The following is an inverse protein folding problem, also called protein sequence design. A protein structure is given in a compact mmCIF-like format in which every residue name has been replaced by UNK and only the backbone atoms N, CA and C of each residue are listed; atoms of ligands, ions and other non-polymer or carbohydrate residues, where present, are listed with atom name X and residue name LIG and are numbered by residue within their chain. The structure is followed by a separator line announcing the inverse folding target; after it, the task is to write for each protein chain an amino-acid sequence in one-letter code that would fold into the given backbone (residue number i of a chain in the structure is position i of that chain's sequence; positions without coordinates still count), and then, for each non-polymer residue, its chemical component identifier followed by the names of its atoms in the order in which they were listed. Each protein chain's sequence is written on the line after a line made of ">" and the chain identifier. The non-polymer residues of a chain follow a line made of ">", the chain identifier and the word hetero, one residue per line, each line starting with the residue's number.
data_IF_511113024866
#
_entry.id   IF_511113024866
#
_cell.length_a   1.000
_cell.length_b   1.000
_cell.length_c   1.000
_cell.angle_alpha   90.00
_cell.angle_beta   90.00
_cell.angle_gamma   90.00
#
_symmetry.space_group_name_H-M   'P 1'
#
loop_
_entity.id
_entity.type
_entity.pdbx_description
1 polymer ?
#
# COMPACT_ATOMS: atom_id res chain seq x y z
N UNK A 1 63.80 35.32 -2.93
CA UNK A 1 62.37 35.79 -3.26
C UNK A 1 61.84 34.74 -3.80
N UNK A 2 60.99 33.97 -3.35
CA UNK A 2 60.40 32.91 -3.68
C UNK A 2 58.90 33.41 -3.40
N UNK A 3 57.84 33.15 -4.26
CA UNK A 3 56.83 33.83 -4.70
C UNK A 3 55.61 32.41 -3.71
N UNK A 4 55.08 33.05 -3.09
CA UNK A 4 54.15 31.78 -2.49
C UNK A 4 52.65 32.10 -3.34
N UNK A 5 52.35 31.18 -4.13
CA UNK A 5 51.13 30.69 -4.49
C UNK A 5 49.65 30.69 -3.93
N UNK A 6 48.80 31.22 -4.18
CA UNK A 6 47.79 30.86 -3.23
C UNK A 6 47.17 29.47 -3.62
N UNK A 7 46.83 29.00 -2.77
CA UNK A 7 45.89 27.97 -2.34
C UNK A 7 44.15 28.21 -2.58
N UNK A 8 44.00 27.74 -4.07
CA UNK A 8 42.63 28.24 -4.46
C UNK A 8 41.83 26.32 -3.96
N UNK A 9 42.41 25.72 -3.29
CA UNK A 9 41.84 24.40 -3.19
C UNK A 9 41.02 24.00 -2.29
N UNK A 10 41.40 25.05 -0.79
CA UNK A 10 40.77 24.68 0.62
C UNK A 10 39.52 25.10 0.58
N UNK A 11 38.65 26.46 -0.11
CA UNK A 11 37.88 26.79 -0.32
C UNK A 11 36.86 26.26 -1.21
N UNK A 12 37.11 25.49 -1.85
CA UNK A 12 35.75 24.69 -2.90
C UNK A 12 35.62 23.37 -1.96
N UNK A 13 36.98 23.01 -1.15
CA UNK A 13 36.70 21.61 0.04
C UNK A 13 35.44 21.81 0.51
N UNK A 14 35.57 22.98 1.51
CA UNK A 14 34.86 23.71 2.16
C UNK A 14 33.17 23.85 1.71
N UNK A 15 32.76 24.22 0.17
CA UNK A 15 31.37 23.94 0.13
C UNK A 15 30.75 22.52 0.24
N UNK A 16 32.15 21.50 0.11
CA UNK A 16 31.54 20.14 -0.30
C UNK A 16 30.95 19.70 1.32
N UNK A 17 31.05 20.58 2.34
CA UNK A 17 30.83 19.61 3.58
C UNK A 17 29.70 19.51 3.76
N UNK A 18 29.16 18.27 4.28
CA UNK A 18 27.74 17.80 4.71
C UNK A 18 27.25 19.05 5.41
N UNK A 19 26.34 19.61 4.92
CA UNK A 19 25.58 20.92 5.87
C UNK A 19 25.21 19.98 7.19
N UNK A 20 25.62 19.84 8.59
CA UNK A 20 25.02 19.20 9.36
C UNK A 20 23.69 19.19 9.50
N UNK A 21 23.37 17.68 9.79
CA UNK A 21 21.97 17.25 9.50
C UNK A 21 21.28 17.87 10.69
N UNK A 22 20.78 18.91 10.73
CA UNK A 22 20.01 19.72 12.14
C UNK A 22 19.05 18.54 12.57
N UNK A 23 19.15 17.00 11.97
CA UNK A 23 17.48 16.29 12.68
C UNK A 23 16.16 17.13 11.76
N UNK A 24 15.22 16.24 11.69
CA UNK A 24 14.06 16.28 11.35
C UNK A 24 13.28 17.00 12.56
N UNK A 25 12.82 18.42 11.88
CA UNK A 25 11.65 19.26 12.92
C UNK A 25 10.58 18.26 13.53
N UNK A 26 10.37 18.83 14.36
CA UNK A 26 8.90 17.43 15.30
C UNK A 26 8.11 17.86 14.30
N UNK A 27 7.54 19.41 14.03
CA UNK A 27 6.49 19.57 13.18
C UNK A 27 6.58 18.87 11.95
N UNK A 28 7.89 19.02 11.14
CA UNK A 28 8.02 18.17 9.94
C UNK A 28 7.48 16.58 9.77
N UNK A 29 8.05 16.23 11.32
CA UNK A 29 7.92 14.87 11.25
C UNK A 29 6.68 13.97 11.39
N UNK A 30 5.73 15.38 12.34
CA UNK A 30 4.12 15.20 12.64
C UNK A 30 3.26 15.23 11.34
N UNK A 31 3.65 16.31 10.47
CA UNK A 31 2.98 16.59 9.38
C UNK A 31 3.31 15.28 8.33
N UNK A 32 4.44 14.61 8.12
CA UNK A 32 4.51 13.54 7.28
C UNK A 32 3.33 12.46 8.08
N UNK A 33 4.00 12.03 9.38
CA UNK A 33 3.45 11.14 9.83
C UNK A 33 1.39 11.48 9.82
N UNK A 34 0.86 12.39 9.70
CA UNK A 34 -0.63 12.54 9.25
C UNK A 34 -0.93 12.74 7.94
N UNK A 35 -0.01 12.96 7.04
CA UNK A 35 -0.11 12.96 5.76
C UNK A 35 -0.44 11.19 5.35
N UNK A 36 0.75 10.18 5.89
CA UNK A 36 0.83 9.05 5.92
C UNK A 36 -0.65 8.41 6.00
N UNK A 37 -0.87 8.48 7.23
CA UNK A 37 -1.84 8.34 8.13
C UNK A 37 -2.93 8.13 7.29
N UNK A 38 -3.44 9.17 6.99
CA UNK A 38 -4.51 9.82 6.33
C UNK A 38 -4.70 8.72 4.78
N UNK A 39 -3.28 8.96 3.99
CA UNK A 39 -3.33 7.91 2.98
C UNK A 39 -3.63 6.57 3.08
N UNK A 40 -3.17 5.97 4.29
CA UNK A 40 -3.75 4.64 4.55
C UNK A 40 -4.61 4.19 5.16
N UNK A 41 -5.27 5.19 6.03
CA UNK A 41 -7.12 5.03 6.17
C UNK A 41 -7.94 5.15 4.57
N UNK A 42 -7.67 6.38 3.83
CA UNK A 42 -8.45 6.25 2.68
C UNK A 42 -7.95 5.21 1.68
N UNK A 43 -7.21 4.22 1.77
CA UNK A 43 -6.89 3.58 0.94
C UNK A 43 -7.51 2.26 1.01
N UNK A 44 -8.36 1.93 2.40
CA UNK A 44 -9.14 0.92 2.84
C UNK A 44 -10.55 1.45 2.45
N UNK A 45 -11.03 2.51 2.77
CA UNK A 45 -12.11 3.39 2.46
C UNK A 45 -12.29 2.32 1.14
N UNK A 46 -12.12 2.35 -0.33
CA UNK A 46 -12.92 1.80 -1.35
C UNK A 46 -12.89 0.49 -1.37
N UNK A 47 -12.44 -0.40 -0.75
CA UNK A 47 -12.89 -1.64 -0.58
C UNK A 47 -13.80 -2.02 0.27
N UNK A 48 -14.35 -0.97 1.00
CA UNK A 48 -15.59 -1.19 2.00
C UNK A 48 -16.58 -0.57 1.51
N UNK A 49 -16.70 0.30 1.00
CA UNK A 49 -17.83 1.43 0.13
C UNK A 49 -18.10 1.06 -0.92
N UNK A 50 -17.02 0.66 -2.05
CA UNK A 50 -17.28 0.59 -3.31
C UNK A 50 -18.03 -0.73 -3.78
N UNK A 51 -17.70 -1.64 -3.27
CA UNK A 51 -18.87 -3.04 -3.54
C UNK A 51 -20.31 -2.56 -3.55
N UNK A 52 -20.67 -2.10 -1.88
CA UNK A 52 -22.01 -1.33 -1.73
C UNK A 52 -22.91 -0.39 -2.99
N UNK A 53 -22.03 0.44 -2.51
CA UNK A 53 -22.00 1.50 -3.85
C UNK A 53 -22.70 1.11 -5.32
N UNK A 54 -21.61 0.11 -5.94
CA UNK A 54 -21.86 -0.60 -6.91
C UNK A 54 -22.87 -1.74 -7.51
N UNK A 55 -23.49 -1.97 -6.50
CA UNK A 55 -24.67 -2.85 -6.53
C UNK A 55 -25.63 -2.14 -6.23
N UNK A 56 -25.70 -1.20 -5.29
CA UNK A 56 -26.98 -0.16 -4.68
C UNK A 56 -27.27 0.44 -6.37
N UNK A 57 -26.43 1.00 -7.00
CA UNK A 57 -25.95 2.12 -8.02
C UNK A 57 -26.30 1.10 -9.31
N UNK A 58 -26.32 -0.23 -9.33
CA UNK A 58 -26.73 -1.04 -10.61
C UNK A 58 -24.99 -0.86 -11.56
N UNK A 59 -24.23 -0.83 -11.38
CA UNK A 59 -22.44 -0.74 -11.57
C UNK A 59 -22.34 -2.12 -11.72
N UNK A 60 -22.33 -2.81 -13.30
CA UNK A 60 -21.73 -4.24 -13.16
C UNK A 60 -20.25 -4.68 -12.64
N UNK A 61 -20.40 -5.53 -11.86
CA UNK A 61 -19.30 -6.44 -11.31
C UNK A 61 -17.68 -6.50 -11.88
N UNK A 62 -17.96 -6.98 -13.35
CA UNK A 62 -16.68 -6.59 -14.17
C UNK A 62 -15.98 -5.51 -14.34
N UNK A 63 -17.39 -4.25 -14.52
CA UNK A 63 -16.98 -3.08 -14.52
C UNK A 63 -16.05 -2.20 -13.03
N UNK A 64 -16.24 -2.38 -11.74
CA UNK A 64 -15.37 -2.37 -10.88
C UNK A 64 -14.14 -2.79 -11.21
N UNK A 65 -13.85 -3.72 -11.40
CA UNK A 65 -12.45 -4.72 -11.51
C UNK A 65 -11.36 -3.44 -12.36
N UNK A 66 -12.10 -2.45 -13.34
CA UNK A 66 -11.41 -1.77 -14.06
C UNK A 66 -11.20 -0.15 -12.38
N UNK A 67 -12.38 -0.03 -12.19
CA UNK A 67 -11.74 0.85 -10.97
C UNK A 67 -10.75 0.61 -10.06
N UNK A 68 -10.41 -0.68 -9.99
CA UNK A 68 -9.10 -1.51 -9.18
C UNK A 68 -7.86 -1.35 -9.87
N UNK A 69 -7.53 -2.07 -11.22
CA UNK A 69 -7.15 -2.00 -12.35
C UNK A 69 -6.23 -0.42 -12.33
N UNK A 70 -6.89 0.16 -13.34
CA UNK A 70 -6.65 1.41 -14.19
C UNK A 70 -5.92 2.16 -13.08
N UNK A 71 -6.30 2.24 -12.18
CA UNK A 71 -5.61 2.98 -10.54
C UNK A 71 -4.40 2.37 -10.31
N UNK A 72 -4.29 1.60 -10.59
CA UNK A 72 -3.18 0.89 -9.87
C UNK A 72 -1.88 0.73 -10.99
N UNK A 73 -2.55 0.54 -12.09
CA UNK A 73 -1.19 0.99 -13.02
C UNK A 73 -0.94 2.20 -13.37
N UNK A 74 -1.65 3.26 -13.32
CA UNK A 74 -1.36 4.90 -13.43
C UNK A 74 -0.70 5.07 -12.02
N UNK A 75 -0.95 4.69 -11.17
CA UNK A 75 -0.12 4.71 -9.73
C UNK A 75 1.49 4.28 -9.68
N UNK A 76 1.33 2.84 -10.97
CA UNK A 76 2.74 2.55 -10.43
C UNK A 76 3.58 3.26 -11.81
N UNK A 77 2.82 4.01 -13.01
CA UNK A 77 3.84 5.36 -13.45
C UNK A 77 4.20 6.12 -12.98
N UNK A 78 2.92 6.95 -12.35
CA UNK A 78 3.20 8.32 -11.38
C UNK A 78 3.78 8.34 -10.42
N UNK A 79 3.88 7.30 -9.91
CA UNK A 79 5.10 7.20 -8.75
C UNK A 79 6.57 7.10 -9.57
N UNK A 80 6.60 7.41 -10.39
CA UNK A 80 8.23 7.41 -11.17
C UNK A 80 8.19 8.34 -11.53
N UNK A 81 7.05 9.22 -11.96
CA UNK A 81 7.09 10.48 -12.40
C UNK A 81 7.71 11.35 -11.65
N UNK A 82 6.59 11.15 -10.81
CA UNK A 82 6.78 11.78 -9.13
C UNK A 82 7.91 12.22 -8.64
N UNK A 83 8.64 10.87 -8.70
CA UNK A 83 9.91 10.89 -7.70
C UNK A 83 11.02 11.72 -8.68
N UNK A 84 11.23 11.76 -10.29
CA UNK A 84 11.91 12.64 -10.82
C UNK A 84 11.62 14.23 -11.26
N UNK A 85 10.15 14.81 -10.69
CA UNK A 85 8.94 15.85 -10.44
C UNK A 85 10.07 16.58 -9.16
N UNK A 86 9.35 15.31 -7.81
CA UNK A 86 9.88 16.15 -7.08
C UNK A 86 11.51 16.29 -6.73
N UNK A 87 12.13 16.00 -7.36
CA UNK A 87 13.82 16.22 -7.65
C UNK A 87 14.07 17.79 -8.50
N UNK A 88 13.37 17.79 -8.94
CA UNK A 88 13.56 19.19 -9.83
C UNK A 88 12.60 20.60 -9.25
N UNK A 89 11.42 19.89 -8.72
CA UNK A 89 10.56 20.95 -8.65
C UNK A 89 10.50 21.18 -6.68
N UNK A 90 11.06 20.73 -6.11
CA UNK A 90 10.98 20.51 -4.40
C UNK A 90 9.75 18.98 -4.27
N UNK A 91 10.03 18.71 -2.94
CA UNK A 91 9.42 18.11 -1.86
C UNK A 91 7.87 17.79 -1.67
N UNK A 92 8.31 19.10 -1.20
CA UNK A 92 7.37 19.90 -0.40
C UNK A 92 5.73 20.40 -1.38
N UNK A 93 6.37 20.32 -2.96
CA UNK A 93 5.07 20.91 -3.61
C UNK A 93 4.47 19.12 -3.74
N UNK A 94 5.19 18.36 -4.50
CA UNK A 94 4.85 16.83 -4.55
C UNK A 94 4.12 16.44 -3.13
N UNK A 95 4.44 16.38 -1.59
CA UNK A 95 3.55 16.21 -1.21
C UNK A 95 2.21 16.55 -0.77
N UNK A 96 2.37 18.30 -0.65
CA UNK A 96 0.82 18.72 -0.79
C UNK A 96 0.12 18.49 -1.89
N UNK A 97 0.83 18.33 -3.08
CA UNK A 97 -0.31 17.94 -4.28
C UNK A 97 -0.92 16.73 -3.86
N UNK A 98 -0.01 15.71 -3.39
CA UNK A 98 -0.67 14.42 -2.86
C UNK A 98 -1.84 14.41 -1.89
N UNK A 99 -1.99 15.74 -1.11
CA UNK A 99 -2.83 15.57 0.10
C UNK A 99 -4.32 16.10 -0.74
N UNK A 100 -4.00 17.14 -1.21
CA UNK A 100 -5.19 17.32 -2.39
C UNK A 100 -5.46 16.69 -3.18
N UNK A 101 -4.88 15.86 -3.91
CA UNK A 101 -5.35 14.87 -4.96
C UNK A 101 -6.15 13.71 -3.77
N UNK A 102 -5.81 13.17 -3.12
CA UNK A 102 -6.54 12.94 -1.70
C UNK A 102 -7.69 12.96 -1.75
N UNK A 103 -7.75 14.50 -1.32
CA UNK A 103 -8.79 15.30 -0.85
C UNK A 103 -9.99 15.46 -1.81
N UNK A 104 -9.31 15.58 -3.50
CA UNK A 104 -10.20 15.49 -4.37
C UNK A 104 -11.19 14.31 -4.62
N UNK A 105 -10.06 13.19 -4.74
CA UNK A 105 -10.98 12.21 -5.15
C UNK A 105 -11.71 11.53 -3.55
N UNK A 106 -11.79 11.85 -2.73
CA UNK A 106 -13.18 11.72 -2.03
C UNK A 106 -14.19 12.00 -2.28
N UNK A 107 -14.08 13.73 -2.35
CA UNK A 107 -15.04 14.06 -2.40
C UNK A 107 -15.44 13.87 -4.22
N UNK A 108 -14.84 13.78 -4.98
CA UNK A 108 -15.20 13.12 -6.14
C UNK A 108 -15.85 11.81 -6.20
N UNK A 109 -15.73 11.03 -5.52
CA UNK A 109 -16.36 9.62 -5.28
C UNK A 109 -17.80 9.42 -4.53
N UNK A 110 -17.46 10.18 -3.26
CA UNK A 110 -19.05 10.64 -2.69
C UNK A 110 -19.97 11.62 -3.67
N UNK A 111 -19.46 12.59 -4.26
CA UNK A 111 -20.40 13.44 -5.07
C UNK A 111 -20.91 12.83 -6.05
N UNK A 112 -20.65 11.64 -6.77
CA UNK A 112 -20.94 10.85 -8.18
C UNK A 112 -21.73 9.76 -6.97
N UNK A 113 -21.66 9.21 -6.22
CA UNK A 113 -22.27 8.40 -5.15
C UNK A 113 -23.87 9.33 -4.57
N UNK A 114 -23.72 10.08 -4.72
CA UNK A 114 -24.75 11.02 -4.26
C UNK A 114 -25.67 11.31 -5.45
N UNK A 115 -25.11 11.55 -6.58
CA UNK A 115 -25.68 11.95 -8.13
C UNK A 115 -26.30 10.84 -8.42
N UNK A 116 -25.44 9.69 -7.75
CA UNK A 116 -26.57 8.34 -8.37
C UNK A 116 -27.51 7.92 -7.97
N UNK A 117 -27.23 8.04 -6.36
CA UNK A 117 -28.63 8.29 -5.38
C UNK A 117 -29.59 8.98 -5.20
N UNK A 118 -29.32 10.08 -6.26
CA UNK A 118 -30.53 11.02 -6.58
C UNK A 118 -30.98 10.38 -7.69
N UNK A 119 -30.76 9.54 -8.51
CA UNK A 119 -31.09 9.56 -9.98
C UNK A 119 -30.93 10.46 -11.34
N UNK A 120 -29.67 11.33 -10.68
CA UNK A 120 -29.49 12.53 -11.73
C UNK A 120 -28.56 11.69 -12.43
N UNK A 121 -27.85 10.39 -12.29
CA UNK A 121 -26.93 9.98 -13.39
C UNK A 121 -27.07 8.69 -13.77
N UNK A 122 -27.08 7.76 -14.51
CA UNK A 122 -27.05 6.75 -14.79
C UNK A 122 -25.83 5.63 -14.30
N UNK A 123 -25.96 4.49 -14.47
CA UNK A 123 -24.69 3.36 -14.21
C UNK A 123 -23.43 3.70 -14.61
N UNK A 124 -23.74 4.15 -15.76
CA UNK A 124 -22.44 4.14 -16.60
C UNK A 124 -21.41 5.74 -16.52
N UNK A 125 -22.33 6.56 -16.50
CA UNK A 125 -22.14 8.17 -15.87
C UNK A 125 -21.22 7.86 -14.03
N UNK A 126 -21.62 7.13 -13.30
CA UNK A 126 -21.24 7.02 -12.33
C UNK A 126 -20.17 6.48 -12.28
N UNK A 127 -19.77 5.01 -13.32
CA UNK A 127 -18.84 4.29 -13.04
C UNK A 127 -17.57 4.92 -13.24
N UNK A 128 -17.91 6.13 -15.02
CA UNK A 128 -16.86 6.97 -15.17
C UNK A 128 -16.32 7.96 -14.43
N UNK A 129 -17.63 8.62 -13.17
CA UNK A 129 -16.81 9.25 -12.68
C UNK A 129 -16.11 8.66 -11.01
N UNK A 130 -16.69 7.57 -10.94
CA UNK A 130 -15.61 6.88 -9.84
C UNK A 130 -14.43 6.23 -10.05
N UNK A 131 -14.24 5.88 -11.35
CA UNK A 131 -13.18 5.90 -11.89
C UNK A 131 -11.76 7.00 -12.27
N UNK A 132 -12.60 7.64 -12.63
CA UNK A 132 -11.82 8.85 -12.89
C UNK A 132 -11.46 9.33 -11.28
N UNK A 133 -12.35 9.54 -10.53
CA UNK A 133 -11.67 10.48 -8.94
C UNK A 133 -10.92 9.05 -8.41
N UNK A 134 -10.39 7.68 -9.00
CA UNK A 134 -9.80 7.47 -8.52
C UNK A 134 -8.25 7.61 -9.37
N UNK A 135 -8.34 7.61 -10.67
CA UNK A 135 -7.37 8.30 -11.89
C UNK A 135 -6.88 9.52 -11.37
N UNK A 136 -7.93 10.39 -10.44
CA UNK A 136 -6.87 11.69 -9.73
C UNK A 136 -6.03 10.99 -8.62
N UNK A 137 -6.56 10.28 -8.06
CA UNK A 137 -5.84 9.65 -6.65
C UNK A 137 -4.45 9.30 -7.18
N UNK A 138 -4.50 8.32 -8.05
CA UNK A 138 -3.23 7.96 -8.76
C UNK A 138 -2.08 8.70 -9.35
N UNK A 139 -2.98 9.63 -9.68
CA UNK A 139 -1.99 10.52 -10.59
C UNK A 139 -1.61 11.51 -9.62
N UNK A 140 -2.06 11.89 -8.71
CA UNK A 140 -1.39 12.91 -7.42
C UNK A 140 -1.13 12.80 -6.09
N UNK A 141 -1.62 11.58 -5.82
CA UNK A 141 -0.91 11.20 -4.64
C UNK A 141 -0.08 10.15 -4.43
N UNK A 142 0.52 9.15 -5.80
CA UNK A 142 1.26 8.33 -5.91
C UNK A 142 2.88 9.16 -5.68
N UNK A 143 2.79 10.47 -5.69
CA UNK A 143 3.79 10.63 -5.29
C UNK A 143 4.58 11.17 -3.52
N UNK A 144 3.57 11.09 -3.28
CA UNK A 144 3.39 11.74 -1.72
C UNK A 144 4.21 10.67 -0.79
N UNK A 145 4.15 9.13 -1.12
CA UNK A 145 5.23 8.42 -0.33
C UNK A 145 6.83 8.88 -0.75
N UNK A 146 6.84 8.42 -1.86
CA UNK A 146 8.99 8.59 -2.12
C UNK A 146 9.24 10.09 -1.88
N UNK A 147 7.77 11.38 -2.51
CA UNK A 147 9.02 12.58 -1.78
C UNK A 147 8.80 12.98 -0.29
N UNK A 148 8.01 12.56 1.09
CA UNK A 148 8.00 12.18 2.25
C UNK A 148 9.55 11.48 2.69
N UNK A 149 9.72 10.43 2.10
CA UNK A 149 10.97 9.48 1.81
C UNK A 149 11.93 10.33 2.14
N UNK A 150 11.94 11.25 0.70
CA UNK A 150 13.25 11.57 0.08
C UNK A 150 13.94 12.76 1.00
N UNK A 151 12.00 13.44 1.26
CA UNK A 151 12.09 14.89 2.39
C UNK A 151 12.90 14.43 3.97
N UNK A 152 13.35 13.55 4.42
CA UNK A 152 13.49 12.79 5.44
C UNK A 152 15.23 12.37 4.97
N UNK A 153 15.30 11.64 4.30
CA UNK A 153 17.15 11.34 4.06
C UNK A 153 17.75 12.82 3.73
N UNK A 154 17.14 13.35 3.23
CA UNK A 154 18.01 14.58 3.49
C UNK A 154 18.01 15.72 4.76
N UNK A 155 17.38 15.44 5.44
CA UNK A 155 17.67 15.91 6.65
C UNK A 155 18.06 15.07 8.00
N UNK A 156 18.07 13.79 7.89
CA UNK A 156 18.29 13.05 9.06
C UNK A 156 19.93 12.84 8.54
N UNK A 157 20.70 12.38 9.99
CA UNK A 157 21.91 11.57 9.44
C UNK A 157 21.77 10.43 9.36
N UNK A 158 22.84 9.34 8.14
CA UNK A 158 22.85 8.18 7.89
C UNK A 158 22.64 7.43 8.82
N UNK A 159 22.78 7.27 10.00
CA UNK A 159 22.53 6.69 11.16
C UNK A 159 20.80 6.43 11.50
N UNK A 160 20.26 7.40 11.44
CA UNK A 160 18.53 7.74 12.12
C UNK A 160 17.83 7.64 10.96
N UNK A 161 18.64 7.14 9.61
CA UNK A 161 17.59 6.96 8.43
C UNK A 161 16.70 5.73 8.44
N UNK A 162 17.19 4.76 8.88
CA UNK A 162 16.43 3.87 8.97
C UNK A 162 15.26 3.89 10.06
N UNK A 163 15.38 4.64 10.89
CA UNK A 163 14.45 4.21 12.48
C UNK A 163 13.70 5.76 11.43
N UNK A 164 13.46 6.64 10.91
CA UNK A 164 13.10 7.85 10.13
C UNK A 164 12.13 7.35 9.47
N UNK A 165 12.61 6.08 8.52
CA UNK A 165 12.06 5.71 7.27
C UNK A 165 10.53 4.96 7.64
N UNK A 166 11.07 4.19 8.86
CA UNK A 166 10.22 3.13 9.51
C UNK A 166 9.08 3.82 10.40
N UNK A 167 9.12 4.97 10.92
CA UNK A 167 8.36 5.80 11.69
C UNK A 167 6.80 6.14 10.40
N UNK A 168 7.69 6.46 8.93
CA UNK A 168 6.81 7.02 8.00
C UNK A 168 5.97 5.83 7.77
N UNK A 169 6.82 4.19 7.16
CA UNK A 169 5.84 3.49 7.05
C UNK A 169 5.07 2.88 7.95
N UNK A 170 5.34 2.92 8.98
CA UNK A 170 4.09 2.23 10.64
C UNK A 170 3.32 3.43 10.49
N UNK A 171 3.37 4.67 10.19
CA UNK A 171 1.98 5.70 9.82
C UNK A 171 1.60 5.36 9.20
N UNK A 172 2.25 5.27 7.82
CA UNK A 172 1.35 4.24 6.94
C UNK A 172 0.16 3.06 7.10
N UNK A 173 1.13 2.58 7.82
CA UNK A 173 0.30 0.71 8.09
C UNK A 173 -0.84 0.95 8.98
N UNK A 174 -0.13 2.35 10.41
CA UNK A 174 -1.24 2.36 11.36
C UNK A 174 -2.85 3.26 10.67
N UNK A 175 -2.29 3.83 10.04
CA UNK A 175 -3.67 4.42 9.14
C UNK A 175 -4.40 3.09 8.13
N UNK A 176 -3.44 2.52 7.77
CA UNK A 176 -4.62 0.92 7.26
C UNK A 176 -5.27 0.23 8.40
N UNK A 177 -4.65 0.28 9.33
CA UNK A 177 -5.32 -0.22 10.59
C UNK A 177 -6.68 0.65 11.30
N UNK A 178 -6.71 1.80 10.69
CA UNK A 178 -7.47 2.61 12.01
C UNK A 178 -8.71 2.75 10.82
N UNK A 179 -8.39 2.44 9.36
CA UNK A 179 -9.46 2.72 8.49
C UNK A 179 -10.49 1.99 8.19
N UNK A 180 -10.34 0.65 8.61
CA UNK A 180 -11.85 -0.31 9.47
C UNK A 180 -12.45 0.61 10.06
N UNK A 181 -11.79 1.29 11.49
CA UNK A 181 -12.74 1.53 12.63
C UNK A 181 -13.34 2.81 12.04
N UNK A 182 -12.66 3.43 11.14
CA UNK A 182 -12.92 4.63 10.60
C UNK A 182 -14.59 4.51 10.09
N UNK A 183 -14.56 3.13 8.98
CA UNK A 183 -15.69 3.20 8.28
C UNK A 183 -16.74 2.40 9.20
N UNK A 184 -16.25 1.47 10.32
CA UNK A 184 -17.34 1.43 10.84
C UNK A 184 -18.08 2.11 11.91
N UNK A 185 -17.57 3.05 12.36
CA UNK A 185 -17.97 4.27 13.42
C UNK A 185 -18.70 5.33 12.21
N UNK A 186 -18.27 5.98 10.90
CA UNK A 186 -19.01 6.70 10.09
C UNK A 186 -20.01 5.86 9.27
N UNK A 187 -19.96 5.28 9.07
CA UNK A 187 -21.23 4.47 8.51
C UNK A 187 -22.38 4.15 8.66
N UNK A 188 -22.28 4.14 10.39
CA UNK A 188 -23.55 4.50 11.29
C UNK A 188 -24.06 5.51 10.49
N UNK A 189 -23.84 6.74 10.55
CA UNK A 189 -24.52 8.05 9.93
C UNK A 189 -24.52 7.77 8.29
N UNK A 190 -24.08 7.29 7.86
CA UNK A 190 -24.62 7.33 6.64
C UNK A 190 -23.23 6.53 5.42
N UNK A 191 -23.90 5.52 4.67
CA UNK A 191 -22.27 5.14 3.49
C UNK A 191 -21.84 5.80 2.96
N UNK A 192 -21.69 6.91 2.76
CA UNK A 192 -20.73 8.18 2.21
C UNK A 192 -20.17 8.98 3.13
N UNK A 193 -20.67 8.62 4.43
CA UNK A 193 -19.72 9.90 5.46
C UNK A 193 -18.28 9.94 5.82
N UNK A 194 -17.83 8.14 5.81
CA UNK A 194 -16.38 7.98 5.62
C UNK A 194 -15.59 9.07 4.71
N UNK A 195 -16.10 9.02 3.28
CA UNK A 195 -15.54 10.21 2.28
C UNK A 195 -15.48 11.25 2.59
N UNK A 196 -16.43 12.01 3.39
CA UNK A 196 -16.31 13.14 3.35
C UNK A 196 -15.56 13.34 4.83
N UNK A 197 -15.85 12.75 5.68
CA UNK A 197 -14.91 13.08 6.81
C UNK A 197 -13.54 12.91 6.78
N UNK A 198 -13.04 11.87 5.89
CA UNK A 198 -11.78 12.02 5.67
C UNK A 198 -10.98 12.82 4.46
N UNK A 199 -12.44 13.64 3.68
CA UNK A 199 -12.03 14.90 2.64
C UNK A 199 -11.45 15.83 4.00
N UNK A 200 -12.19 15.63 4.92
CA UNK A 200 -12.67 17.46 5.38
C UNK A 200 -10.98 17.17 5.95
N UNK A 201 -10.99 15.75 6.92
CA UNK A 201 -10.01 15.42 7.94
C UNK A 201 -8.49 15.62 6.59
N UNK A 202 -8.32 15.65 5.72
CA UNK A 202 -7.17 16.24 4.33
C UNK A 202 -7.30 17.54 4.42
N UNK A 203 -8.43 18.15 4.21
CA UNK A 203 -8.64 19.44 4.31
C UNK A 203 -7.66 20.25 5.22
N UNK A 204 -7.75 19.64 6.48
CA UNK A 204 -7.49 20.18 7.65
C UNK A 204 -6.10 20.33 7.88
N UNK A 205 -5.57 19.10 7.95
CA UNK A 205 -4.00 18.80 7.48
C UNK A 205 -3.09 19.42 6.48
N UNK A 206 -4.12 19.16 5.30
CA UNK A 206 -3.33 20.52 4.56
C UNK A 206 -3.08 22.03 4.53
N UNK A 207 -3.86 22.21 5.39
CA UNK A 207 -3.86 23.28 5.22
C UNK A 207 -2.76 23.90 6.42
N UNK A 208 -2.68 22.87 7.52
CA UNK A 208 -1.93 23.12 8.82
C UNK A 208 -0.44 22.89 8.00
N UNK A 209 -0.18 21.68 7.57
CA UNK A 209 0.88 21.06 6.80
C UNK A 209 1.59 21.99 5.33
N UNK A 210 0.84 22.72 5.08
CA UNK A 210 1.53 24.25 3.88
C UNK A 210 2.09 24.87 4.97
N UNK A 211 1.93 25.04 6.20
CA UNK A 211 3.17 25.78 7.03
C UNK A 211 4.17 25.24 7.67
N UNK A 212 3.69 23.97 7.78
CA UNK A 212 5.21 23.32 8.25
C UNK A 212 6.49 22.98 7.28
N UNK A 213 6.07 22.64 6.34
CA UNK A 213 7.30 21.60 5.79
C UNK A 213 7.85 23.31 4.85
N UNK A 214 9.30 22.90 4.90
CA UNK A 214 9.93 24.11 4.25
C UNK A 214 9.97 23.62 3.28
N UNK A 215 10.58 24.85 2.16
CA UNK A 215 10.61 24.24 0.48
C UNK A 215 12.19 24.36 0.69
N UNK A 216 12.42 23.09 -0.26
CA UNK A 216 13.64 22.71 -0.59
C UNK A 216 14.05 23.38 -2.16
N UNK A 217 15.40 24.02 -2.40
CA UNK A 217 15.70 23.89 -3.91
C UNK A 217 15.91 22.31 -4.65
N UNK A 218 16.06 22.32 -5.49
CA UNK A 218 16.54 21.29 -6.20
C UNK A 218 17.16 20.42 -5.56
N UNK A 219 16.65 18.57 -5.24
CA UNK A 219 18.00 18.07 -4.56
C UNK A 219 18.62 17.33 -5.69
N UNK A 220 19.80 16.74 -5.63
CA UNK A 220 20.81 15.95 -5.97
C UNK A 220 20.12 14.77 -6.58
N UNK A 221 19.95 14.37 -8.04
CA UNK A 221 18.97 13.22 -8.39
C UNK A 221 19.80 12.02 -7.57
N UNK A 222 19.22 10.93 -7.46
CA UNK A 222 19.41 9.52 -7.04
C UNK A 222 19.96 9.11 -8.06
N UNK A 223 20.90 8.34 -7.42
CA UNK A 223 21.99 7.31 -8.11
C UNK A 223 21.63 6.67 -9.07
N UNK A 224 21.29 6.24 -10.52
CA UNK A 224 20.45 4.92 -10.67
C UNK A 224 21.33 3.70 -10.44
N UNK A 225 20.09 3.02 -9.45
CA UNK A 225 20.26 1.61 -9.28
C UNK A 225 20.38 0.74 -10.29
N UNK A 226 21.51 -0.03 -9.89
CA UNK A 226 21.88 -1.43 -11.00
C UNK A 226 20.52 -2.00 -11.25
N UNK A 227 20.47 -2.62 -12.70
CA UNK A 227 19.70 -3.54 -13.26
C UNK A 227 19.36 -4.56 -13.02
N UNK A 228 18.60 -5.48 -12.41
CA UNK A 228 18.18 -6.82 -11.83
C UNK A 228 17.34 -7.14 -12.68
N UNK A 229 17.32 -8.64 -13.72
CA UNK A 229 16.07 -9.12 -14.29
C UNK A 229 15.11 -9.47 -12.82
N UNK A 230 14.06 -9.66 -13.14
CA UNK A 230 12.73 -10.46 -12.58
C UNK A 230 13.44 -11.73 -12.83
N UNK A 231 14.02 -12.44 -13.79
CA UNK A 231 14.68 -14.29 -14.20
C UNK A 231 15.71 -14.39 -14.12
N UNK A 232 16.44 -13.29 -12.79
CA UNK A 232 17.32 -13.44 -11.90
C UNK A 232 16.74 -15.12 -11.05
N UNK A 233 17.96 -16.07 -11.00
CA UNK A 233 17.47 -17.62 -10.55
C UNK A 233 17.68 -17.16 -8.94
N UNK A 234 18.52 -16.00 -8.73
CA UNK A 234 18.73 -15.91 -7.12
C UNK A 234 17.40 -15.22 -6.44
N UNK A 235 16.17 -14.94 -7.39
CA UNK A 235 15.27 -14.12 -6.87
C UNK A 235 13.95 -14.59 -7.43
N UNK A 236 14.27 -16.02 -7.84
CA UNK A 236 12.77 -16.28 -8.71
C UNK A 236 11.99 -16.73 -7.54
N UNK A 237 12.66 -17.30 -6.30
CA UNK A 237 11.16 -17.60 -5.19
C UNK A 237 10.55 -16.38 -4.65
N UNK A 238 11.12 -15.52 -4.80
CA UNK A 238 11.17 -14.58 -3.96
C UNK A 238 10.02 -13.40 -5.13
N UNK A 239 10.65 -13.95 -6.12
CA UNK A 239 9.42 -12.79 -7.23
C UNK A 239 8.51 -13.60 -6.94
N UNK A 240 7.78 -14.72 -7.61
CA UNK A 240 6.81 -15.55 -6.77
C UNK A 240 6.53 -15.47 -6.14
N UNK A 241 6.58 -15.93 -4.63
CA UNK A 241 6.48 -15.29 -3.53
C UNK A 241 5.75 -14.02 -3.42
N UNK A 242 6.49 -12.85 -3.90
CA UNK A 242 5.88 -11.61 -3.94
C UNK A 242 4.45 -11.41 -4.72
N UNK A 243 4.37 -12.25 -6.08
CA UNK A 243 3.52 -11.83 -7.11
C UNK A 243 1.95 -12.93 -6.26
N UNK A 244 2.26 -13.99 -5.92
CA UNK A 244 1.61 -14.72 -5.64
C UNK A 244 0.12 -14.59 -3.85
N UNK A 245 1.49 -14.00 -2.99
CA UNK A 245 1.23 -13.10 -1.95
C UNK A 245 0.18 -12.23 -1.83
N UNK A 246 1.17 -11.42 -2.94
CA UNK A 246 -0.27 -9.84 -3.15
C UNK A 246 -1.15 -10.28 -3.83
N UNK A 247 -0.98 -11.02 -4.90
CA UNK A 247 -2.64 -11.85 -5.79
C UNK A 247 -3.55 -11.71 -4.55
N UNK A 248 -3.37 -13.07 -3.93
CA UNK A 248 -4.15 -13.74 -2.79
C UNK A 248 -4.44 -12.38 -1.95
N UNK A 249 -3.90 -11.63 -1.54
CA UNK A 249 -4.00 -10.71 -0.79
C UNK A 249 -5.11 -9.39 -1.37
N UNK A 250 -4.91 -8.73 -2.62
CA UNK A 250 -5.82 -8.02 -3.32
C UNK A 250 -6.91 -9.23 -3.62
N UNK A 251 -7.27 -10.22 -3.93
CA UNK A 251 -8.25 -10.79 -4.25
C UNK A 251 -9.63 -11.10 -3.06
N UNK A 252 -8.53 -11.06 -1.74
CA UNK A 252 -10.01 -10.86 -0.19
C UNK A 252 -10.17 -9.28 -0.14
N UNK A 253 -9.11 -8.32 -0.48
CA UNK A 253 -9.50 -7.36 -0.43
C UNK A 253 -10.88 -6.45 -0.96
N UNK A 254 -10.57 -6.90 -2.54
CA UNK A 254 -11.35 -6.59 -3.63
C UNK A 254 -12.87 -7.09 -4.29
N UNK A 255 -12.96 -8.44 -3.22
CA UNK A 255 -13.79 -9.72 -3.42
C UNK A 255 -14.80 -9.40 -2.23
N UNK A 256 -13.84 -9.36 -1.03
CA UNK A 256 -14.88 -9.48 0.25
C UNK A 256 -16.29 -9.11 0.40
N UNK A 257 -16.76 -7.76 0.05
CA UNK A 257 -17.96 -7.27 0.15
C UNK A 257 -18.73 -8.05 -0.86
N UNK A 258 -18.25 -8.24 -1.85
CA UNK A 258 -19.56 -9.59 -2.98
C UNK A 258 -19.31 -10.08 -2.47
N UNK A 259 -18.53 -11.31 -2.15
CA UNK A 259 -18.69 -12.26 -1.34
C UNK A 259 -19.34 -12.72 -0.20
N UNK A 260 -19.81 -11.26 0.81
CA UNK A 260 -20.32 -11.30 1.55
C UNK A 260 -21.87 -10.71 0.89
N UNK A 261 -21.84 -10.57 0.08
CA UNK A 261 -23.86 -10.08 -0.39
C UNK A 261 -23.97 -11.50 -1.49
N UNK A 262 -22.93 -12.46 -1.69
CA UNK A 262 -23.56 -13.09 -2.87
C UNK A 262 -23.40 -14.56 -2.12
N UNK A 263 -22.44 -14.86 -1.09
CA UNK A 263 -22.66 -15.89 -0.77
C UNK A 263 -23.58 -15.98 0.56
N UNK A 264 -23.52 -14.97 1.93
CA UNK A 264 -23.76 -14.89 3.13
C UNK A 264 -25.00 -14.21 2.92
N UNK A 265 -25.71 -13.49 1.60
CA UNK A 265 -26.49 -12.94 2.17
C UNK A 265 -26.97 -11.41 2.52
N UNK A 266 -25.78 -10.83 3.01
CA UNK A 266 -25.41 -10.09 3.97
C UNK A 266 -25.90 -8.41 2.75
N UNK A 267 -27.00 -7.63 3.66
CA UNK A 267 -27.51 -6.43 2.95
C UNK A 267 -26.49 -5.73 2.56
N UNK A 268 -26.80 -5.22 1.68
CA UNK A 268 -25.84 -4.13 0.55
C UNK A 268 -25.35 -2.99 2.12
N UNK A 269 -26.20 -2.16 2.40
CA UNK A 269 -26.30 -1.59 3.77
C UNK A 269 -25.44 -1.73 4.75
N UNK A 270 -25.13 -2.91 5.25
CA UNK A 270 -24.60 -3.67 6.32
C UNK A 270 -22.97 -3.91 5.80
N UNK A 271 -22.32 -4.29 4.47
CA UNK A 271 -21.36 -4.30 4.16
C UNK A 271 -20.27 -3.75 4.03
N UNK A 272 -20.49 -2.56 4.01
CA UNK A 272 -19.47 -1.61 4.48
C UNK A 272 -18.94 -2.47 6.36
N UNK A 273 -19.56 -2.09 6.89
CA UNK A 273 -19.45 -2.45 8.66
C UNK A 273 -18.74 -3.77 8.49
N UNK A 274 -19.13 -4.72 7.91
CA UNK A 274 -19.31 -5.88 7.89
C UNK A 274 -17.68 -6.44 7.08
N UNK A 275 -17.40 -5.88 6.09
CA UNK A 275 -16.09 -5.57 6.20
C UNK A 275 -14.84 -4.71 6.59
N UNK A 276 -15.22 -4.07 7.39
CA UNK A 276 -14.61 -2.76 8.14
C UNK A 276 -14.19 -3.73 9.17
N UNK A 277 -14.90 -4.51 9.89
CA UNK A 277 -14.64 -5.25 11.02
C UNK A 277 -13.45 -6.26 10.46
N UNK A 278 -14.10 -6.91 9.38
CA UNK A 278 -13.32 -7.99 8.64
C UNK A 278 -11.72 -7.77 8.51
N UNK A 279 -11.44 -6.05 7.53
CA UNK A 279 -10.31 -5.42 7.59
C UNK A 279 -9.85 -5.59 8.68
N UNK A 280 -10.59 -4.73 9.87
CA UNK A 280 -9.75 -4.34 11.18
C UNK A 280 -9.07 -5.43 11.50
N UNK A 281 -9.68 -6.54 12.06
CA UNK A 281 -9.39 -8.27 12.44
C UNK A 281 -7.96 -8.72 11.52
N UNK A 282 -8.37 -7.96 10.19
CA UNK A 282 -7.34 -8.33 9.59
C UNK A 282 -5.92 -7.73 9.52
N UNK A 283 -6.35 -6.53 10.08
CA UNK A 283 -4.99 -5.44 10.31
C UNK A 283 -4.38 -5.92 11.76
N UNK A 284 -5.35 -6.10 12.39
CA UNK A 284 -4.91 -5.75 14.31
C UNK A 284 -3.95 -7.10 13.80
N UNK A 285 -3.94 -8.29 13.58
CA UNK A 285 -3.50 -9.32 13.26
C UNK A 285 -2.11 -9.56 12.58
N UNK A 286 -1.70 -8.45 11.36
CA UNK A 286 -0.89 -7.75 10.71
C UNK A 286 -0.41 -7.40 11.28
N UNK A 287 -0.55 -6.79 12.15
CA UNK A 287 0.15 -5.98 13.53
C UNK A 287 1.21 -6.99 14.87
N UNK A 288 0.28 -7.82 15.02
CA UNK A 288 0.34 -8.41 15.91
C UNK A 288 1.96 -9.44 15.28
N UNK A 289 1.42 -9.84 14.32
CA UNK A 289 2.52 -10.45 13.34
C UNK A 289 3.95 -9.74 13.32
N UNK A 290 3.74 -8.86 12.77
CA UNK A 290 5.40 -8.22 12.79
C UNK A 290 5.85 -7.56 13.53
N UNK A 291 4.97 -7.19 15.03
CA UNK A 291 5.87 -6.38 16.07
C UNK A 291 5.74 -7.11 17.12
N UNK A 292 4.83 -8.47 17.91
CA UNK A 292 4.85 -9.41 18.59
C UNK A 292 5.49 -10.60 18.27
N UNK A 293 5.20 -11.46 17.22
CA UNK A 293 5.41 -12.43 16.51
C UNK A 293 7.15 -12.66 15.76
N UNK A 294 7.26 -11.45 14.99
CA UNK A 294 8.63 -11.98 14.77
C UNK A 294 10.06 -10.90 15.40
N UNK A 295 9.19 -9.88 16.42
CA UNK A 295 10.22 -9.11 17.23
C UNK A 295 10.48 -10.23 18.34
N UNK A 296 9.44 -10.85 18.99
CA UNK A 296 9.82 -12.08 20.06
C UNK A 296 10.62 -13.42 19.91
N UNK A 297 10.61 -13.70 18.31
CA UNK A 297 11.43 -14.77 17.88
C UNK A 297 12.19 -14.99 17.20
N UNK A 298 12.18 -13.51 16.62
CA UNK A 298 13.33 -13.86 15.75
C UNK A 298 13.24 -14.34 14.36
N UNK A 299 12.41 -15.27 13.67
CA UNK A 299 12.11 -16.44 12.75
C UNK A 299 13.36 -15.68 11.12
N UNK A 300 13.67 -16.92 11.09
CA UNK A 300 14.74 -16.57 9.61
C UNK A 300 13.72 -16.34 8.40
N UNK A 301 13.96 -15.67 8.03
CA UNK A 301 12.96 -15.26 6.62
C UNK A 301 12.25 -16.17 5.58
N UNK A 302 12.85 -17.32 5.53
CA UNK A 302 12.55 -18.86 4.90
C UNK A 302 11.30 -18.87 6.02
N UNK A 303 11.51 -19.08 6.90
CA UNK A 303 10.59 -19.92 8.23
C UNK A 303 9.19 -18.61 8.17
N UNK A 304 9.35 -17.52 8.23
CA UNK A 304 8.16 -16.75 7.74
C UNK A 304 8.02 -16.67 6.67
N UNK A 305 8.14 -17.51 5.50
CA UNK A 305 7.98 -17.18 4.52
C UNK A 305 6.89 -18.39 4.22
N UNK A 306 7.50 -19.81 4.76
CA UNK A 306 6.54 -21.02 4.83
C UNK A 306 5.44 -20.85 6.14
N UNK A 307 5.69 -20.04 7.31
CA UNK A 307 4.62 -19.93 8.32
C UNK A 307 3.42 -19.13 7.61
N UNK A 308 3.97 -17.98 7.00
CA UNK A 308 2.95 -17.17 6.63
C UNK A 308 2.26 -17.58 5.15
N UNK A 309 2.39 -18.29 4.21
CA UNK A 309 2.05 -18.73 3.13
C UNK A 309 1.19 -19.95 3.90
N UNK A 310 1.22 -20.65 4.48
CA UNK A 310 0.85 -22.02 5.61
C UNK A 310 -0.54 -21.69 5.77
N UNK A 311 -0.33 -20.03 6.59
CA UNK A 311 -1.34 -19.83 7.54
C UNK A 311 -2.05 -19.26 6.61
N UNK A 312 -1.90 -18.37 5.51
CA UNK A 312 -2.70 -17.97 4.35
C UNK A 312 -3.46 -18.82 3.77
N UNK A 313 -3.01 -20.48 3.39
CA UNK A 313 -3.54 -21.27 2.63
C UNK A 313 -4.80 -21.84 3.55
N UNK A 314 -4.45 -22.07 4.71
CA UNK A 314 -5.81 -22.46 5.95
C UNK A 314 -6.66 -21.10 5.90
N UNK A 315 -6.59 -20.02 6.44
CA UNK A 315 -7.24 -18.71 6.34
C UNK A 315 -8.21 -18.80 4.78
N UNK A 316 -7.38 -18.71 4.12
CA UNK A 316 -8.08 -19.27 2.34
C UNK A 316 -9.54 -20.01 2.36
N UNK A 317 -9.30 -21.71 3.25
CA UNK A 317 -9.87 -22.62 2.74
C UNK A 317 -10.90 -22.11 4.34
N UNK A 318 -11.02 -21.84 5.44
CA UNK A 318 -11.50 -21.18 6.37
C UNK A 318 -12.70 -20.14 5.45
N UNK A 319 -12.07 -19.27 4.56
CA UNK A 319 -13.31 -18.24 3.72
C UNK A 319 -14.20 -19.31 3.03
N UNK A 320 -13.46 -20.01 2.16
CA UNK A 320 -14.16 -20.61 1.33
C UNK A 320 -14.93 -21.79 1.82
N UNK A 321 -14.88 -21.92 3.06
CA UNK A 321 -15.82 -23.36 3.77
C UNK A 321 -16.65 -22.29 5.13
N UNK A 322 -17.09 -20.83 4.71
CA UNK A 322 -17.44 -19.72 5.97
C UNK A 322 -19.19 -19.68 5.33
N UNK A 323 -19.48 -20.59 6.62
CA UNK A 323 -21.21 -20.46 6.51
C UNK A 323 -22.03 -18.85 7.04
N UNK A 324 -20.50 -18.56 7.77
CA UNK A 324 -21.02 -17.37 8.68
C UNK A 324 -20.35 -16.16 9.14
N UNK A 325 -20.99 -14.74 9.31
CA UNK A 325 -19.91 -13.75 9.10
C UNK A 325 -18.72 -14.04 10.27
N UNK A 326 -19.06 -14.38 11.49
CA UNK A 326 -17.76 -14.95 12.41
C UNK A 326 -16.72 -15.52 12.14
N UNK A 327 -17.00 -16.75 11.45
CA UNK A 327 -16.05 -17.59 10.57
C UNK A 327 -15.00 -16.51 9.88
N UNK A 328 -16.02 -15.80 8.77
CA UNK A 328 -15.20 -14.72 7.91
C UNK A 328 -14.22 -13.59 9.08
N UNK A 329 -14.54 -13.07 9.67
CA UNK A 329 -13.66 -12.70 10.53
C UNK A 329 -12.55 -13.21 11.07
N UNK A 330 -12.55 -14.74 11.30
CA UNK A 330 -11.35 -15.28 11.88
C UNK A 330 -10.31 -15.80 11.06
N UNK A 331 -11.33 -15.74 9.67
CA UNK A 331 -10.52 -16.43 8.58
C UNK A 331 -9.98 -14.71 8.31
N UNK A 332 -10.01 -13.83 7.90
CA UNK A 332 -9.50 -13.16 7.50
C UNK A 332 -8.43 -12.05 8.91
N UNK A 333 -8.38 -12.63 9.94
CA UNK A 333 -7.48 -12.34 11.09
C UNK A 333 -6.07 -13.33 10.66
N UNK A 334 -6.57 -14.93 10.43
CA UNK A 334 -5.70 -15.27 9.57
C UNK A 334 -4.84 -14.75 8.61
N UNK A 335 -5.69 -14.29 7.94
CA UNK A 335 -4.85 -13.91 6.35
C UNK A 335 -4.46 -12.86 6.55
N UNK A 336 -4.30 -11.61 7.40
CA UNK A 336 -3.64 -10.93 7.66
C UNK A 336 -2.34 -11.31 8.75
N UNK A 337 -2.30 -12.02 9.40
CA UNK A 337 -1.49 -12.50 10.67
C UNK A 337 -0.33 -13.34 9.19
N UNK A 338 -0.93 -14.08 8.60
CA UNK A 338 -0.35 -15.01 7.62
C UNK A 338 0.60 -14.12 6.17
N UNK A 339 -0.54 -13.00 5.68
CA UNK A 339 0.63 -12.07 4.51
C UNK A 339 1.21 -11.22 5.63
N UNK A 340 1.14 -10.82 7.01
CA UNK A 340 2.46 -9.88 7.60
C UNK A 340 3.95 -10.74 7.66
N UNK A 341 3.75 -11.76 8.01
CA UNK A 341 4.68 -12.88 8.15
C UNK A 341 5.46 -13.08 6.67
N UNK A 342 4.78 -13.53 5.56
CA UNK A 342 5.06 -13.57 4.11
C UNK A 342 5.85 -12.38 3.71
N UNK A 343 5.29 -11.06 3.79
CA UNK A 343 5.71 -10.25 3.22
C UNK A 343 7.09 -9.84 3.74
N UNK A 344 7.27 -10.00 5.23
CA UNK A 344 8.54 -9.78 5.95
C UNK A 344 9.44 -10.73 5.74
N UNK A 345 9.04 -11.76 5.42
CA UNK A 345 9.73 -13.00 5.18
C UNK A 345 10.63 -12.64 3.73
N UNK A 346 9.72 -12.41 3.07
CA UNK A 346 9.95 -12.18 1.44
C UNK A 346 10.68 -11.15 1.26
N UNK A 347 10.77 -9.46 1.94
CA UNK A 347 11.66 -8.77 1.63
C UNK A 347 12.86 -8.98 2.27
N UNK A 348 13.18 -9.57 3.37
CA UNK A 348 14.09 -9.96 4.20
C UNK A 348 15.11 -10.83 2.96
N UNK A 349 14.11 -12.04 2.83
CA UNK A 349 15.26 -13.11 1.96
C UNK A 349 15.33 -12.89 0.54
N UNK A 350 14.76 -12.06 -0.25
CA UNK A 350 14.92 -11.13 -0.92
C UNK A 350 16.49 -10.12 -0.75
N UNK A 351 16.43 -9.59 -0.03
CA UNK A 351 17.32 -8.74 0.66
C UNK A 351 18.63 -9.89 0.46
N UNK A 352 18.72 -10.76 1.72
CA UNK A 352 19.73 -11.46 1.52
C UNK A 352 20.40 -12.05 0.50
N UNK A 353 19.17 -12.36 -0.70
CA UNK A 353 20.08 -13.09 -1.92
C UNK A 353 20.72 -12.16 -2.72
N UNK A 354 21.01 -11.01 -2.34
CA UNK A 354 21.90 -10.01 -3.73
C UNK A 354 23.17 -9.27 -2.88
N UNK A 355 23.69 -8.76 -3.72
CA UNK A 355 25.32 -8.26 -2.94
C UNK A 355 24.40 -6.61 -2.56
N UNK A 356 25.44 -6.24 -1.30
CA UNK A 356 25.11 -4.88 -0.75
C UNK A 356 24.86 -3.72 -1.82
N UNK A 357 25.21 -3.59 -3.01
CA UNK A 357 25.43 -2.46 -4.05
C UNK A 357 23.73 -2.89 -5.01
N UNK A 358 23.21 -4.35 -5.15
CA UNK A 358 22.23 -4.47 -5.66
C UNK A 358 21.01 -4.50 -4.64
N UNK A 359 21.21 -3.85 -3.37
CA UNK A 359 19.78 -4.07 -2.42
C UNK A 359 18.74 -2.82 -3.36
N UNK A 360 19.36 -1.80 -3.47
CA UNK A 360 18.05 -1.04 -4.34
C UNK A 360 17.38 -1.47 -5.55
N UNK A 361 18.29 -2.41 -6.16
CA UNK A 361 17.72 -2.93 -7.46
C UNK A 361 16.60 -3.75 -7.41
N UNK A 362 16.95 -4.96 -5.86
CA UNK A 362 15.88 -6.26 -5.40
C UNK A 362 14.67 -6.14 -4.69
N UNK A 363 14.85 -4.49 -4.23
CA UNK A 363 13.78 -3.42 -3.48
C UNK A 363 12.80 -2.78 -4.75
N UNK A 364 13.30 -2.39 -5.41
CA UNK A 364 12.50 -1.84 -6.65
C UNK A 364 11.90 -3.19 -7.54
N UNK A 365 12.46 -4.43 -7.92
CA UNK A 365 11.67 -5.40 -8.17
C UNK A 365 10.76 -5.86 -7.66
N UNK A 366 11.11 -6.00 -6.39
CA UNK A 366 10.35 -7.03 -5.47
C UNK A 366 8.68 -6.47 -5.09
N UNK A 367 8.81 -4.64 -5.10
CA UNK A 367 8.50 -3.77 -4.86
C UNK A 367 6.75 -3.97 -6.36
N UNK A 368 7.91 -4.04 -7.88
CA UNK A 368 7.18 -4.48 -8.75
C UNK A 368 6.36 -5.59 -8.61
N UNK A 369 6.96 -7.02 -8.47
CA UNK A 369 5.97 -7.94 -8.27
C UNK A 369 4.82 -7.94 -7.20
N UNK A 370 5.33 -7.12 -5.58
CA UNK A 370 3.93 -7.13 -5.54
C UNK A 370 2.93 -5.80 -5.93
N UNK A 371 2.87 -4.89 -6.59
CA UNK A 371 2.48 -4.09 -7.42
C UNK A 371 1.43 -5.18 -8.82
N UNK A 372 2.13 -5.96 -9.49
CA UNK A 372 1.64 -6.64 -10.20
C UNK A 372 0.50 -7.69 -9.76
N UNK A 373 0.91 -8.03 -8.55
CA UNK A 373 -0.43 -9.09 -8.10
C UNK A 373 -1.66 -7.79 -8.03
N UNK A 374 -1.25 -6.67 -7.47
CA UNK A 374 -2.71 -5.81 -7.23
C UNK A 374 -3.60 -5.64 -8.39
N UNK A 375 -2.52 -5.65 -9.63
CA UNK A 375 -2.99 -5.35 -11.00
C UNK A 375 -3.55 -6.30 -11.71
N UNK A 376 -3.71 -7.77 -11.60
CA UNK A 376 -3.84 -9.14 -11.62
C UNK A 376 -5.23 -9.67 -11.39
N UNK A 377 -5.14 -9.45 -10.12
CA UNK A 377 -6.53 -9.76 -9.32
C UNK A 377 -7.32 -9.18 -9.37
N UNK A 378 -7.77 -8.00 -9.85
CA UNK A 378 -9.12 -7.51 -10.07
C UNK A 378 -9.85 -8.13 -10.78
N UNK A 379 -8.88 -8.25 -12.25
CA UNK A 379 -9.24 -8.72 -13.39
C UNK A 379 -9.73 -10.55 -13.15
N UNK A 380 -8.82 -11.43 -12.91
CA UNK A 380 -8.83 -12.54 -12.29
C UNK A 380 -9.84 -12.78 -11.30
N UNK A 381 -9.65 -12.35 -10.50
CA UNK A 381 -10.87 -12.33 -9.09
C UNK A 381 -12.56 -12.38 -9.33
N UNK A 382 -12.47 -11.19 -10.65
CA UNK A 382 -14.11 -10.88 -10.75
C UNK A 382 -14.70 -11.44 -11.43
N UNK A 383 -13.70 -12.17 -12.65
CA UNK A 383 -14.18 -13.15 -13.46
C UNK A 383 -14.45 -14.53 -12.42
N UNK A 384 -13.40 -15.18 -11.74
CA UNK A 384 -14.06 -16.27 -11.39
C UNK A 384 -14.88 -16.28 -10.08
N UNK A 385 -15.53 -14.52 -9.71
CA UNK A 385 -16.61 -14.69 -8.74
C UNK A 385 -18.09 -14.39 -9.39
N UNK A 386 -18.12 -14.35 -10.51
CA UNK A 386 -19.08 -14.02 -11.37
C UNK A 386 -19.57 -16.14 -11.94
N UNK A 387 -18.62 -16.98 -11.84
CA UNK A 387 -19.02 -18.14 -12.11
C UNK A 387 -18.92 -18.76 -10.71
N UNK A 388 -18.28 -18.14 -9.49
CA UNK A 388 -18.98 -19.08 -8.22
C UNK A 388 -18.24 -17.95 -7.31
N UNK A 389 -18.45 -17.52 -5.91
CA UNK A 389 -17.97 -16.26 -5.33
C UNK A 389 -17.00 -17.20 -4.23
N UNK A 390 -16.92 -18.32 -4.44
CA UNK A 390 -15.44 -18.59 -3.50
C UNK A 390 -14.24 -19.34 -4.52
N UNK A 391 -14.67 -19.33 -6.25
CA UNK A 391 -13.08 -19.42 -6.47
C UNK A 391 -12.67 -18.64 -6.57
N UNK A 392 -12.10 -16.78 -6.50
CA UNK A 392 -11.33 -16.34 -5.77
C UNK A 392 -10.49 -16.10 -4.76
N UNK A 393 -11.08 -16.92 -3.96
CA UNK A 393 -10.37 -17.76 -2.76
C UNK A 393 -10.05 -19.18 -3.23
N UNK A 394 -10.45 -20.01 -3.81
CA UNK A 394 -9.82 -21.40 -4.20
C UNK A 394 -8.27 -20.87 -4.69
N UNK A 395 -8.56 -20.20 -5.89
CA UNK A 395 -7.30 -19.32 -6.78
C UNK A 395 -6.26 -19.06 -5.88
N UNK A 396 -6.73 -17.53 -4.65
CA UNK A 396 -5.63 -17.39 -3.85
C UNK A 396 -5.14 -18.83 -2.74
N UNK A 397 -6.22 -19.39 -2.73
CA UNK A 397 -5.30 -20.36 -1.73
C UNK A 397 -4.06 -21.75 -2.18
N UNK A 398 -4.08 -21.80 -3.96
CA UNK A 398 -3.71 -22.11 -5.21
C UNK A 398 -2.51 -21.40 -5.16
N UNK A 399 -2.39 -20.32 -5.30
CA UNK A 399 -1.34 -18.95 -5.12
C UNK A 399 -0.16 -19.42 -3.62
N UNK A 400 -0.74 -19.22 -2.77
CA UNK A 400 -0.32 -19.33 -1.56
C UNK A 400 0.13 -20.79 -1.10
N UNK A 401 -0.12 -21.51 -1.58
CA UNK A 401 0.41 -23.14 -1.30
C UNK A 401 1.20 -23.29 -2.61
N UNK A 402 1.49 -22.41 -3.94
CA UNK A 402 2.40 -22.23 -4.29
C UNK A 402 3.45 -21.70 -4.12
N UNK A 403 3.37 -20.38 -2.88
CA UNK A 403 4.65 -19.65 -2.77
C UNK A 403 4.57 -20.48 -1.64
N UNK A 404 4.12 -21.06 -0.81
CA UNK A 404 5.13 -22.01 0.63
C UNK A 404 5.43 -23.24 -0.48
N UNK A 405 5.46 -23.75 -1.50
CA UNK A 405 6.29 -24.65 -2.13
C UNK A 405 7.49 -24.19 -3.13
N UNK A 406 7.68 -22.76 -3.25
CA UNK A 406 8.42 -21.84 -3.52
C UNK A 406 9.69 -21.70 -2.20
N UNK A 407 9.46 -21.48 -1.64
CA UNK A 407 10.04 -21.02 0.06
C UNK A 407 10.36 -22.39 0.38
N UNK A 408 9.89 -23.23 0.24
CA UNK A 408 10.36 -24.80 1.15
C UNK A 408 11.11 -25.26 0.28
N UNK A 409 11.86 -24.77 -1.39
CA UNK A 409 12.45 -24.59 -2.26
C UNK A 409 13.54 -24.23 -2.40
N UNK A 410 13.39 -22.95 -1.44
CA UNK A 410 14.58 -22.14 -1.75
C UNK A 410 15.90 -22.97 -0.86
N UNK A 411 16.66 -23.35 -1.50
CA UNK A 411 17.84 -23.77 -0.72
C UNK A 411 18.84 -22.83 -0.12
N UNK A 412 19.27 -22.74 0.96
CA UNK A 412 20.11 -21.94 1.90
C UNK A 412 21.04 -21.90 1.25
N UNK A 413 21.31 -20.66 0.20
CA UNK A 413 22.52 -20.25 -0.50
C UNK A 413 23.84 -19.57 1.22
N UNK A 414 22.89 -19.79 2.42
CA UNK A 414 23.44 -19.36 3.76
C UNK A 414 23.98 -20.76 4.58
N UNK A 415 24.20 -21.58 3.94
CA UNK A 415 24.90 -22.94 4.21
C UNK A 415 26.09 -23.25 4.23
N UNK A 416 26.42 -22.40 3.08
CA UNK A 416 27.51 -22.69 2.00
C UNK A 416 28.54 -21.05 1.92
N UNK A 417 28.48 -20.19 2.45
CA UNK A 417 29.34 -19.26 3.09
C UNK A 417 30.08 -19.09 4.71
#
# INVERSE_FOLDING_TARGET
>A
MIAETPAPAADALRSFAPSKAEGLPRRDAIALTLIMLTHGVGQTLIFAILPAVARDLGIADQAVSLIYVLPAIAWSFMTTWWGRHSDRRGRRIVILTGIVGFMLSQLMFAGAALLGYAGWIGAGTLWALILLSRLVYSGLSSGSLPASQAYIVSRVSPAERATALGRLTASWNLGNLLGPAVIGLLTALGVLTPLFATAALALVIWAWVRGCLRSEGPGAGATPAGRLSPLDARLRSSMLIALCGSFAQASLLQTLGFYLMDHLGVATAEVPRAVGFALMFSAISTLLAQTVFVQSLRPMPRTLEILGAGINAVAFLGLILADRLFVIWIATALCGFGYGLLRLGNVAGASHAVRGDEQGAVAGLNSAMWSAGYIIAPLAAMSLHQIDPRLPYIAAMLGTALALTAAKGRKEALEQA
#
